data_IF_898514144030
#
_entry.id   IF_898514144030
#
_cell.length_a   1.000
_cell.length_b   1.000
_cell.length_c   1.000
_cell.angle_alpha   90.00
_cell.angle_beta   90.00
_cell.angle_gamma   90.00
#
_symmetry.space_group_name_H-M   'P 1'
#
loop_
_entity.id
_entity.type
_entity.pdbx_description
1 polymer ?
#
# COMPACT_ATOMS: atom_id res chain seq x y z
N UNK A 1 -2.69 25.62 1.70
CA UNK A 1 -1.67 25.29 0.24
C UNK A 1 -2.58 26.67 -0.64
N UNK A 2 -1.31 27.46 -1.22
CA UNK A 2 -1.72 28.79 -1.81
C UNK A 2 -2.23 28.16 -3.57
N UNK A 3 -3.36 28.64 -3.55
CA UNK A 3 -4.07 28.53 -5.17
C UNK A 3 -2.47 29.31 -6.26
N UNK A 4 -2.13 28.72 -6.78
CA UNK A 4 -1.37 29.31 -7.80
C UNK A 4 -1.53 28.61 -9.38
N UNK A 5 -1.71 29.26 -10.45
CA UNK A 5 -2.45 29.64 -11.76
C UNK A 5 -1.65 28.67 -12.06
N UNK A 6 -1.07 27.17 -11.79
CA UNK A 6 0.03 26.54 -12.78
C UNK A 6 -0.75 25.14 -13.31
N UNK A 7 0.15 24.85 -14.25
CA UNK A 7 -0.83 23.16 -15.05
C UNK A 7 -0.44 22.29 -13.70
N UNK A 8 0.43 21.88 -13.41
CA UNK A 8 0.33 20.93 -11.76
C UNK A 8 -0.76 21.45 -10.97
N UNK A 9 -1.21 22.14 -10.78
CA UNK A 9 -2.09 22.84 -10.05
C UNK A 9 -3.44 22.16 -10.84
N UNK A 10 -3.94 22.42 -12.17
CA UNK A 10 -5.00 21.87 -13.03
C UNK A 10 -4.79 20.36 -12.76
N UNK A 11 -4.06 19.45 -13.01
CA UNK A 11 -3.93 18.26 -12.84
C UNK A 11 -4.15 17.61 -11.47
N UNK A 12 -3.65 18.77 -10.37
CA UNK A 12 -4.05 18.35 -8.86
C UNK A 12 -5.66 18.35 -8.84
N UNK A 13 -6.47 19.38 -9.24
CA UNK A 13 -7.63 20.00 -9.13
C UNK A 13 -8.41 18.97 -10.01
N UNK A 14 -7.91 18.50 -11.11
CA UNK A 14 -8.46 17.36 -11.74
C UNK A 14 -8.38 16.35 -11.31
N UNK A 15 -7.74 15.66 -10.83
CA UNK A 15 -7.58 14.59 -9.97
C UNK A 15 -8.90 14.48 -8.90
N UNK A 16 -8.58 15.70 -7.98
CA UNK A 16 -9.70 15.73 -7.04
C UNK A 16 -11.22 16.01 -7.24
N UNK A 17 -11.44 16.30 -8.48
CA UNK A 17 -12.79 16.53 -9.02
C UNK A 17 -13.23 15.35 -9.80
N UNK A 18 -11.57 14.26 -10.27
CA UNK A 18 -12.20 12.93 -10.66
C UNK A 18 -12.36 11.89 -9.82
N UNK A 19 -12.12 11.81 -8.56
CA UNK A 19 -12.36 11.33 -7.60
C UNK A 19 -13.79 11.77 -6.65
N UNK A 20 -15.01 12.63 -6.83
CA UNK A 20 -16.00 12.71 -6.63
C UNK A 20 -15.88 14.06 -5.88
N UNK A 21 -14.82 14.80 -5.20
CA UNK A 21 -14.87 15.76 -4.26
C UNK A 21 -15.62 17.02 -5.46
N UNK A 22 -16.30 17.73 -4.06
CA UNK A 22 -17.47 18.67 -4.90
C UNK A 22 -16.50 20.14 -5.05
N UNK A 23 -16.45 20.83 -6.80
CA UNK A 23 -15.67 22.11 -6.79
C UNK A 23 -15.70 22.94 -5.76
N UNK A 24 -16.93 23.27 -4.53
CA UNK A 24 -16.79 23.81 -3.80
C UNK A 24 -16.07 23.36 -2.66
N UNK A 25 -15.80 22.03 -2.32
CA UNK A 25 -15.07 21.84 -1.37
C UNK A 25 -13.76 22.02 -1.94
N UNK A 26 -13.72 21.51 -2.89
CA UNK A 26 -11.94 22.19 -3.77
C UNK A 26 -11.30 23.61 -3.66
N UNK A 27 -12.68 24.31 -3.70
CA UNK A 27 -12.42 25.67 -4.47
C UNK A 27 -12.01 26.58 -2.27
N UNK A 28 -12.85 25.53 -1.54
CA UNK A 28 -12.87 26.20 -0.13
C UNK A 28 -11.48 25.96 0.60
N UNK A 29 -10.54 24.80 -0.14
CA UNK A 29 -9.36 24.12 0.01
C UNK A 29 -8.36 25.26 -0.21
N UNK A 30 -8.38 26.11 -1.01
CA UNK A 30 -7.50 27.12 -1.47
C UNK A 30 -7.98 28.63 -1.52
N UNK A 31 -9.07 28.91 -0.40
CA UNK A 31 -9.25 30.16 -0.05
C UNK A 31 -10.37 31.05 -1.31
N UNK A 32 -10.25 30.27 -2.84
CA UNK A 32 -10.75 30.96 -4.06
C UNK A 32 -12.19 30.33 -4.27
N UNK A 33 -13.16 31.52 -5.08
CA UNK A 33 -14.56 31.47 -5.41
C UNK A 33 -14.44 30.18 -6.19
N UNK A 34 -15.97 29.61 -6.35
CA UNK A 34 -15.94 28.32 -6.77
C UNK A 34 -16.13 28.64 -8.46
N UNK A 35 -16.49 29.44 -8.93
CA UNK A 35 -16.18 30.64 -10.27
C UNK A 35 -14.60 30.24 -11.10
N UNK A 36 -14.08 30.61 -9.98
CA UNK A 36 -12.75 31.04 -10.59
C UNK A 36 -12.42 29.73 -10.60
N UNK A 37 -12.20 28.61 -9.43
CA UNK A 37 -11.70 27.46 -9.71
C UNK A 37 -12.15 26.91 -11.28
N UNK A 38 -13.62 26.79 -11.24
CA UNK A 38 -14.56 25.97 -12.41
C UNK A 38 -13.67 26.53 -13.81
N UNK A 39 -13.32 28.47 -13.86
CA UNK A 39 -13.00 28.59 -15.28
C UNK A 39 -11.36 28.12 -15.41
N UNK A 40 -10.72 28.46 -13.99
CA UNK A 40 -9.20 28.32 -14.18
C UNK A 40 -9.08 25.87 -14.71
N UNK A 41 -9.97 25.51 -14.17
CA UNK A 41 -10.40 24.13 -14.37
C UNK A 41 -10.71 23.82 -16.18
N UNK A 42 -11.59 24.59 -16.66
CA UNK A 42 -12.12 24.74 -17.94
C UNK A 42 -11.02 24.93 -18.92
N UNK A 43 -9.95 25.81 -18.42
CA UNK A 43 -9.17 26.31 -19.37
C UNK A 43 -8.17 25.62 -19.85
N UNK A 44 -7.88 24.34 -18.47
CA UNK A 44 -6.54 23.52 -18.41
C UNK A 44 -7.42 22.13 -19.19
N UNK A 45 -8.13 21.52 -19.41
CA UNK A 45 -8.93 20.23 -19.24
C UNK A 45 -9.72 20.85 -20.45
N UNK A 46 -10.26 21.74 -20.79
CA UNK A 46 -11.97 22.07 -21.84
C UNK A 46 -12.80 21.10 -21.10
N UNK A 47 -13.75 22.31 -22.29
CA UNK A 47 -15.16 21.85 -21.65
C UNK A 47 -16.24 20.68 -21.41
N UNK A 48 -15.49 19.84 -22.54
CA UNK A 48 -16.48 18.52 -22.93
C UNK A 48 -15.67 17.73 -21.78
N UNK A 49 -14.23 17.40 -21.77
CA UNK A 49 -13.71 17.06 -20.24
C UNK A 49 -14.52 17.09 -19.06
N UNK A 50 -14.46 18.44 -18.67
CA UNK A 50 -15.23 19.08 -17.55
C UNK A 50 -16.70 18.41 -17.47
N UNK A 51 -17.40 18.73 -18.50
CA UNK A 51 -18.43 18.27 -18.32
C UNK A 51 -18.99 16.51 -18.33
N UNK A 52 -18.02 15.99 -18.68
CA UNK A 52 -17.77 14.12 -18.90
C UNK A 52 -17.45 14.42 -16.44
N UNK A 53 -16.26 14.55 -16.45
CA UNK A 53 -16.53 14.55 -15.19
C UNK A 53 -17.19 14.99 -13.99
N UNK A 54 -17.96 16.02 -14.61
CA UNK A 54 -19.17 16.82 -14.17
C UNK A 54 -20.51 15.52 -13.99
N UNK A 55 -20.36 15.07 -15.14
CA UNK A 55 -21.55 13.91 -15.63
C UNK A 55 -21.49 12.57 -14.52
N UNK A 56 -20.19 12.14 -14.26
CA UNK A 56 -19.78 11.10 -13.65
C UNK A 56 -20.33 11.70 -12.13
N UNK A 57 -19.60 12.38 -11.67
CA UNK A 57 -20.13 13.06 -10.38
C UNK A 57 -21.66 13.67 -10.06
N UNK A 58 -22.04 13.45 -10.85
CA UNK A 58 -23.95 13.98 -10.96
C UNK A 58 -24.77 12.74 -10.50
N UNK A 59 -25.32 12.35 -9.73
CA UNK A 59 -25.89 10.72 -9.14
C UNK A 59 -27.09 11.84 -9.48
N UNK A 60 -27.89 10.71 -10.27
CA UNK A 60 -29.39 11.13 -10.72
C UNK A 60 -30.23 11.66 -9.02
N UNK A 61 -30.78 12.95 -9.16
CA UNK A 61 -31.62 13.17 -8.27
C UNK A 61 -33.05 12.86 -8.22
N UNK A 62 -33.17 12.12 -7.47
CA UNK A 62 -35.19 11.40 -7.37
C UNK A 62 -35.63 12.37 -6.90
N UNK A 63 -36.46 13.60 -6.80
CA UNK A 63 -36.89 14.50 -6.22
C UNK A 63 -38.19 13.74 -6.00
N UNK A 64 -37.97 12.84 -4.38
CA UNK A 64 -39.29 12.40 -4.06
C UNK A 64 -39.55 13.37 -2.28
N UNK A 65 -40.99 13.76 -2.54
CA UNK A 65 -41.66 14.49 -1.74
C UNK A 65 -41.11 14.03 -0.32
N UNK A 66 -41.08 15.15 0.56
CA UNK A 66 -40.90 14.82 2.07
C UNK A 66 -42.34 14.89 2.39
N UNK A 67 -41.80 13.13 2.79
CA UNK A 67 -43.27 12.42 3.60
C UNK A 67 -42.17 12.26 5.55
N UNK A 68 -42.35 13.38 6.42
CA UNK A 68 -41.33 12.91 7.32
C UNK A 68 -42.29 11.85 8.51
N UNK A 69 -41.16 10.72 7.97
CA UNK A 69 -41.76 9.74 8.83
C UNK A 69 -40.31 9.82 9.90
N UNK A 70 -40.58 9.74 11.26
CA UNK A 70 -39.22 9.31 11.98
C UNK A 70 -39.25 7.58 11.81
N UNK A 71 -37.87 7.37 10.97
CA UNK A 71 -37.54 6.64 10.88
C UNK A 71 -36.67 5.86 12.17
N UNK A 72 -37.13 5.32 13.21
CA UNK A 72 -36.36 4.96 14.38
C UNK A 72 -35.33 4.04 13.89
N UNK A 73 -34.26 4.57 14.13
CA UNK A 73 -32.51 3.65 14.19
C UNK A 73 -33.36 2.18 14.45
N UNK A 74 -33.27 1.27 13.06
CA UNK A 74 -33.49 0.16 13.49
C UNK A 74 -32.00 -0.47 13.98
N UNK A 75 -31.88 -0.94 14.66
CA UNK A 75 -30.92 -1.79 15.42
C UNK A 75 -30.57 -3.31 14.74
N UNK A 76 -29.53 -3.17 14.09
CA UNK A 76 -29.03 -3.89 13.21
C UNK A 76 -29.66 -5.27 13.80
N UNK A 77 -30.50 -6.26 13.19
CA UNK A 77 -30.79 -7.89 13.72
C UNK A 77 -29.68 -8.38 14.10
N UNK A 78 -29.55 -8.68 15.07
CA UNK A 78 -28.76 -10.09 15.60
C UNK A 78 -27.97 -11.02 14.40
N UNK A 79 -26.75 -10.63 13.80
CA UNK A 79 -25.99 -11.60 13.61
C UNK A 79 -26.40 -13.34 13.91
N UNK A 80 -26.63 -14.28 13.22
CA UNK A 80 -26.81 -15.65 13.75
C UNK A 80 -25.69 -16.69 12.73
N UNK A 81 -24.98 -17.12 13.71
CA UNK A 81 -23.92 -18.03 13.24
C UNK A 81 -24.92 -19.53 12.76
N UNK A 82 -24.76 -19.94 11.53
CA UNK A 82 -25.84 -21.25 10.68
C UNK A 82 -24.61 -22.23 10.98
N UNK A 83 -23.02 -22.46 10.73
CA UNK A 83 -22.65 -23.39 11.06
C UNK A 83 -21.23 -23.01 10.60
N UNK A 84 -20.18 -24.28 10.35
CA UNK A 84 -18.73 -23.82 10.18
C UNK A 84 -18.15 -24.90 10.38
N UNK A 85 -17.21 -24.83 9.15
CA UNK A 85 -16.43 -26.17 9.03
C UNK A 85 -14.51 -25.92 9.33
N UNK A 86 -13.74 -26.21 10.14
CA UNK A 86 -12.53 -26.46 10.21
C UNK A 86 -11.34 -27.48 9.62
N UNK A 87 -10.90 -27.59 9.07
CA UNK A 87 -9.54 -28.16 8.38
C UNK A 87 -8.36 -27.64 8.61
N UNK A 88 -8.01 -28.64 9.26
CA UNK A 88 -6.41 -28.38 9.74
C UNK A 88 -5.59 -29.35 8.24
N UNK A 89 -4.37 -27.96 8.33
CA UNK A 89 -3.04 -28.25 7.40
C UNK A 89 -2.35 -28.46 8.12
N UNK A 90 -1.13 -28.95 7.51
CA UNK A 90 0.31 -29.22 8.46
C UNK A 90 0.88 -27.77 9.05
N UNK A 91 0.74 -26.41 8.26
CA UNK A 91 0.89 -25.23 8.78
C UNK A 91 -0.27 -24.57 8.70
N UNK A 92 -1.50 -24.56 8.78
CA UNK A 92 -2.53 -23.60 8.76
C UNK A 92 -4.00 -24.34 8.91
N UNK A 93 -4.91 -23.38 9.08
CA UNK A 93 -5.90 -24.13 9.73
C UNK A 93 -7.08 -22.97 8.67
N UNK A 94 -7.98 -23.63 8.34
CA UNK A 94 -8.93 -23.45 6.99
C UNK A 94 -10.32 -23.26 7.86
N UNK A 95 -10.96 -22.26 8.27
CA UNK A 95 -12.71 -21.71 8.11
C UNK A 95 -13.11 -21.55 7.21
N UNK A 96 -14.65 -22.59 7.19
CA UNK A 96 -15.30 -22.43 5.99
C UNK A 96 -16.48 -22.32 7.07
N UNK A 97 -17.30 -20.91 7.22
CA UNK A 97 -18.00 -20.11 8.03
C UNK A 97 -19.36 -20.11 7.56
N UNK A 98 -20.74 -20.15 8.17
CA UNK A 98 -22.04 -19.59 7.61
C UNK A 98 -22.52 -18.59 8.87
N UNK A 99 -22.82 -17.41 8.38
CA UNK A 99 -23.28 -16.77 9.31
C UNK A 99 -24.21 -16.06 7.88
N UNK A 100 -25.58 -15.51 8.82
CA UNK A 100 -27.07 -15.01 7.75
C UNK A 100 -27.02 -15.56 6.63
N UNK A 101 -26.62 -16.83 6.31
CA UNK A 101 -26.97 -17.90 5.14
C UNK A 101 -25.50 -17.05 4.14
N UNK A 102 -25.16 -16.14 4.08
CA UNK A 102 -23.45 -15.84 3.96
C UNK A 102 -22.57 -17.06 4.15
N UNK A 103 -21.63 -17.34 3.30
CA UNK A 103 -20.58 -18.20 3.34
C UNK A 103 -19.25 -17.65 3.16
N UNK A 104 -18.25 -17.30 4.06
CA UNK A 104 -17.25 -16.82 4.37
C UNK A 104 -16.48 -18.05 4.54
N UNK A 105 -14.75 -17.71 4.02
CA UNK A 105 -14.12 -19.45 3.72
C UNK A 105 -12.47 -17.78 3.95
N UNK A 106 -11.94 -18.75 5.07
CA UNK A 106 -10.37 -17.92 6.01
C UNK A 106 -9.79 -18.85 5.84
N UNK A 107 -8.13 -18.69 5.56
CA UNK A 107 -7.30 -19.72 5.57
C UNK A 107 -5.97 -18.75 6.81
N UNK A 108 -5.86 -19.14 7.60
CA UNK A 108 -4.68 -18.76 8.71
C UNK A 108 -3.65 -19.16 9.17
N UNK A 109 -2.55 -19.07 9.55
CA UNK A 109 -1.54 -20.14 9.89
C UNK A 109 -1.92 -20.22 11.25
N UNK A 110 -1.71 -21.64 11.39
CA UNK A 110 -1.54 -22.12 12.61
C UNK A 110 -1.28 -21.24 14.30
N UNK A 111 -1.70 -20.71 15.05
CA UNK A 111 -1.40 -20.02 16.02
C UNK A 111 -2.79 -19.45 17.15
N UNK A 112 -2.16 -18.33 17.89
CA UNK A 112 -2.89 -17.45 18.76
C UNK A 112 -4.69 -17.10 17.70
N UNK A 113 -4.37 -16.79 16.55
CA UNK A 113 -5.01 -16.00 16.21
C UNK A 113 -6.17 -17.13 15.33
N UNK A 114 -5.79 -18.12 15.20
CA UNK A 114 -6.62 -19.63 14.89
C UNK A 114 -7.25 -20.21 15.80
N UNK A 115 -6.80 -20.00 17.44
CA UNK A 115 -7.35 -20.54 18.56
C UNK A 115 -7.86 -19.83 18.97
N UNK A 116 -8.04 -18.17 18.48
CA UNK A 116 -9.07 -17.53 19.33
C UNK A 116 -10.04 -17.65 18.59
N UNK A 117 -10.31 -17.74 17.28
CA UNK A 117 -10.96 -17.91 16.13
C UNK A 117 -11.71 -19.64 16.01
N UNK A 118 -11.27 -20.25 16.64
CA UNK A 118 -11.69 -21.55 16.82
C UNK A 118 -12.66 -21.46 18.37
N UNK A 119 -12.08 -20.62 19.39
CA UNK A 119 -12.93 -20.64 20.62
C UNK A 119 -13.86 -19.77 20.17
N UNK A 120 -14.16 -19.05 19.27
CA UNK A 120 -15.10 -18.06 19.34
C UNK A 120 -16.22 -18.76 18.20
N UNK A 121 -15.85 -19.71 17.38
CA UNK A 121 -16.68 -20.24 16.69
C UNK A 121 -17.56 -21.64 17.88
N UNK A 122 -16.37 -22.31 18.58
CA UNK A 122 -17.44 -22.97 19.50
C UNK A 122 -18.18 -22.47 20.46
N UNK A 123 -18.01 -20.88 20.93
CA UNK A 123 -18.93 -20.55 22.02
C UNK A 123 -19.79 -19.78 21.48
N UNK A 124 -20.08 -19.56 19.54
CA UNK A 124 -21.32 -18.94 19.02
C UNK A 124 -20.95 -17.19 19.44
N UNK A 125 -19.84 -16.69 19.94
CA UNK A 125 -19.13 -15.45 20.00
C UNK A 125 -19.09 -14.96 18.50
N UNK A 126 -20.34 -14.56 18.01
CA UNK A 126 -20.71 -13.94 16.61
C UNK A 126 -19.92 -12.80 16.42
N UNK A 127 -19.77 -11.70 17.63
CA UNK A 127 -19.01 -10.61 17.36
C UNK A 127 -17.52 -10.76 17.28
N UNK A 128 -17.01 -11.61 18.05
CA UNK A 128 -15.46 -11.92 17.87
C UNK A 128 -15.55 -12.39 16.30
N UNK A 129 -16.30 -13.57 15.55
CA UNK A 129 -16.48 -13.88 14.44
C UNK A 129 -16.24 -13.32 13.46
N UNK A 130 -17.60 -12.23 13.74
CA UNK A 130 -17.72 -11.03 12.52
C UNK A 130 -15.92 -10.21 12.75
N UNK A 131 -15.57 -9.77 13.83
CA UNK A 131 -14.21 -9.42 13.60
C UNK A 131 -13.25 -9.78 12.85
N UNK A 132 -12.84 -11.43 12.57
CA UNK A 132 -12.15 -11.74 11.61
C UNK A 132 -12.75 -11.98 10.50
N UNK A 133 -14.11 -11.66 10.16
CA UNK A 133 -14.90 -11.71 8.74
C UNK A 133 -15.42 -10.24 7.89
N UNK A 134 -15.07 -9.54 9.20
CA UNK A 134 -15.48 -8.20 8.40
C UNK A 134 -14.19 -7.25 8.25
N UNK A 135 -13.38 -8.17 8.33
CA UNK A 135 -11.56 -7.46 7.62
C UNK A 135 -11.99 -7.11 6.35
N UNK A 136 -12.33 -7.74 5.29
CA UNK A 136 -12.30 -7.70 3.64
C UNK A 136 -13.50 -6.58 3.77
N UNK A 137 -14.92 -7.00 4.73
CA UNK A 137 -16.00 -5.60 3.93
C UNK A 137 -15.44 -4.53 4.52
N UNK A 138 -15.18 -4.32 5.66
CA UNK A 138 -14.44 -3.63 6.31
C UNK A 138 -13.39 -2.45 5.08
N UNK A 139 -12.37 -3.21 4.89
CA UNK A 139 -11.50 -3.14 3.97
C UNK A 139 -11.88 -2.60 2.47
N UNK A 140 -12.94 -3.57 1.89
CA UNK A 140 -13.67 -3.26 0.86
C UNK A 140 -14.37 -1.50 0.65
N UNK A 141 -14.85 -1.22 1.78
CA UNK A 141 -15.88 0.07 2.27
C UNK A 141 -14.42 1.56 2.42
N UNK A 142 -13.67 1.24 3.08
CA UNK A 142 -12.68 2.00 3.43
C UNK A 142 -11.89 2.26 1.94
N UNK A 143 -11.32 1.52 1.19
CA UNK A 143 -10.92 1.61 -0.09
C UNK A 143 -11.92 1.56 -1.21
N UNK A 144 -12.90 2.37 -1.29
CA UNK A 144 -14.05 2.55 -1.92
C UNK A 144 -14.46 1.69 -2.96
N UNK A 145 -13.97 0.42 -2.27
CA UNK A 145 -14.40 -0.63 -3.24
C UNK A 145 -12.98 -1.30 -4.17
N UNK A 146 -12.18 -0.31 -4.35
CA UNK A 146 -11.12 -0.69 -4.93
C UNK A 146 -10.44 -1.83 -4.82
N UNK A 147 -10.55 -2.29 -3.47
CA UNK A 147 -10.57 -3.53 -2.93
C UNK A 147 -11.56 -4.51 -3.04
N UNK A 148 -11.81 -5.43 -4.03
CA UNK A 148 -12.70 -6.95 -4.29
C UNK A 148 -12.32 -8.06 -4.02
N UNK A 149 -13.43 -8.74 -4.13
CA UNK A 149 -12.95 -10.49 -3.88
C UNK A 149 -14.21 -10.68 -5.26
N UNK A 150 -13.93 -11.18 -6.43
CA UNK A 150 -14.69 -11.35 -7.74
C UNK A 150 -14.57 -12.47 -7.68
N UNK A 151 -15.95 -12.59 -8.64
CA UNK A 151 -16.19 -14.24 -8.93
C UNK A 151 -16.80 -15.25 -8.03
N UNK A 152 -17.14 -16.59 -7.99
CA UNK A 152 -17.70 -17.41 -6.85
C UNK A 152 -16.12 -18.14 -6.44
N UNK A 153 -14.84 -18.29 -7.21
CA UNK A 153 -13.82 -17.96 -6.04
C UNK A 153 -13.09 -17.05 -5.17
N UNK A 154 -14.03 -16.18 -5.16
CA UNK A 154 -13.49 -15.19 -4.00
C UNK A 154 -11.95 -14.28 -4.75
N UNK A 155 -11.80 -14.44 -5.98
CA UNK A 155 -10.43 -13.40 -6.60
C UNK A 155 -10.40 -12.50 -5.82
N UNK A 156 -9.27 -12.27 -5.31
CA UNK A 156 -8.40 -10.54 -4.98
C UNK A 156 -8.42 -9.78 -5.92
N UNK A 157 -8.90 -8.58 -5.83
CA UNK A 157 -8.71 -7.89 -6.83
C UNK A 157 -8.32 -6.17 -6.29
N UNK A 158 -7.58 -5.60 -6.95
CA UNK A 158 -7.03 -4.25 -6.16
C UNK A 158 -7.18 -3.47 -7.46
N UNK A 159 -7.84 -2.40 -7.51
CA UNK A 159 -7.74 -2.03 -8.95
C UNK A 159 -8.18 -2.39 -9.77
N UNK A 160 -9.41 -3.20 -10.05
CA UNK A 160 -9.21 -4.08 -11.52
C UNK A 160 -8.23 -5.17 -11.25
N UNK A 161 -7.43 -5.24 -10.94
CA UNK A 161 -6.19 -5.69 -10.76
C UNK A 161 -6.01 -7.05 -10.37
N UNK A 162 -6.58 -8.68 -10.71
CA UNK A 162 -6.62 -9.83 -9.88
C UNK A 162 -5.21 -10.37 -9.52
N UNK A 163 -5.22 -10.57 -8.10
CA UNK A 163 -3.85 -11.10 -7.40
C UNK A 163 -4.66 -12.34 -7.28
N UNK A 164 -3.35 -12.84 -7.62
CA UNK A 164 -2.89 -14.52 -6.66
C UNK A 164 -3.36 -14.66 -5.29
N UNK A 165 -3.71 -15.64 -4.85
CA UNK A 165 -4.69 -15.64 -3.19
C UNK A 165 -3.57 -15.47 -2.41
N UNK A 166 -2.20 -15.45 -2.47
CA UNK A 166 -1.14 -15.32 -1.70
C UNK A 166 -1.31 -14.09 -1.38
N UNK A 167 -1.71 -12.66 -2.12
CA UNK A 167 -1.83 -11.49 -1.55
C UNK A 167 -2.80 -11.42 -0.35
N UNK A 168 -3.76 -12.17 -0.26
CA UNK A 168 -4.56 -11.99 1.27
C UNK A 168 -4.26 -12.09 2.17
N UNK A 169 -2.96 -12.83 2.37
CA UNK A 169 -2.53 -12.58 3.28
C UNK A 169 -1.73 -11.39 4.00
N UNK A 170 -0.83 -10.67 2.99
CA UNK A 170 -0.32 -9.38 2.70
C UNK A 170 -1.31 -8.56 3.36
N UNK A 171 -2.79 -8.37 2.60
CA UNK A 171 -3.78 -7.69 2.89
C UNK A 171 -4.54 -7.41 4.18
N UNK A 172 -4.07 -9.00 4.80
CA UNK A 172 -4.92 -8.89 6.15
C UNK A 172 -3.89 -8.80 7.62
N UNK A 173 -2.20 -8.98 6.84
CA UNK A 173 -1.20 -8.29 7.85
C UNK A 173 -1.37 -6.47 7.54
N UNK A 174 -1.27 -5.75 6.62
CA UNK A 174 -1.97 -4.59 6.52
C UNK A 174 -2.65 -3.70 6.93
N UNK A 175 -3.95 -4.63 6.98
CA UNK A 175 -4.90 -4.39 7.87
C UNK A 175 -5.45 -4.44 9.37
N UNK A 176 -4.46 -5.49 9.74
CA UNK A 176 -4.19 -5.29 11.61
C UNK A 176 -3.14 -4.81 12.04
N UNK A 177 -1.94 -4.47 11.12
CA UNK A 177 -1.31 -3.47 11.37
C UNK A 177 -1.68 -1.96 11.50
N UNK A 178 -2.20 -1.09 12.31
CA UNK A 178 -2.63 0.02 12.30
C UNK A 178 -1.62 1.48 12.04
N UNK A 179 -0.44 0.83 11.92
CA UNK A 179 0.30 1.89 11.56
C UNK A 179 0.67 2.04 9.97
N UNK A 180 0.38 1.19 9.06
CA UNK A 180 0.06 0.66 7.38
C UNK A 180 -1.23 0.87 7.12
N UNK A 181 -1.91 2.11 6.06
CA UNK A 181 -2.96 1.98 5.75
C UNK A 181 -3.03 1.13 4.60
N UNK A 182 -4.11 0.36 4.50
CA UNK A 182 -4.33 -0.79 3.31
C UNK A 182 -4.58 0.13 1.89
N UNK A 183 -4.78 1.87 2.19
CA UNK A 183 -4.34 2.33 1.17
C UNK A 183 -3.41 2.03 0.43
N UNK A 184 -2.41 2.20 1.16
CA UNK A 184 -1.10 2.07 0.51
C UNK A 184 -0.80 0.58 -0.35
N UNK A 185 -1.85 -0.17 -0.30
CA UNK A 185 -1.56 -1.56 -0.99
C UNK A 185 -2.33 -1.45 -2.18
N UNK A 186 -3.49 -0.46 -2.60
CA UNK A 186 -4.11 0.16 -3.80
C UNK A 186 -3.18 0.98 -4.18
N UNK A 187 -2.75 1.84 -4.03
CA UNK A 187 -1.26 2.83 -4.40
C UNK A 187 -0.52 2.09 -5.09
N UNK A 188 0.14 1.29 -4.43
CA UNK A 188 1.24 0.07 -4.57
C UNK A 188 1.10 -0.56 -5.50
N UNK A 189 -0.34 -0.99 -6.51
CA UNK A 189 -0.96 -2.29 -7.64
C UNK A 189 -1.51 -1.20 -8.49
N UNK A 190 -1.79 0.43 -7.94
CA UNK A 190 -1.90 1.28 -9.40
C UNK A 190 -0.54 2.37 -10.07
N UNK A 191 0.14 1.98 -9.22
CA UNK A 191 1.64 2.99 -9.43
C UNK A 191 2.17 1.85 -10.17
N UNK A 192 2.46 0.24 -10.16
CA UNK A 192 2.59 -1.02 -10.85
C UNK A 192 1.96 -0.99 -12.37
N UNK A 193 0.44 -0.76 -12.32
CA UNK A 193 -0.49 -0.70 -13.35
C UNK A 193 -0.03 0.11 -14.32
N UNK A 194 0.19 1.98 -13.79
CA UNK A 194 0.62 3.12 -14.16
C UNK A 194 1.77 3.02 -15.03
N UNK A 195 2.71 2.05 -14.59
CA UNK A 195 4.24 2.06 -15.24
C UNK A 195 4.38 1.05 -16.05
N UNK A 196 3.24 0.14 -15.93
CA UNK A 196 3.50 -1.17 -17.09
C UNK A 196 4.55 -2.37 -16.34
N UNK A 197 3.76 -2.86 -14.52
CA UNK A 197 5.37 -3.44 -14.42
C UNK A 197 4.20 -4.28 -13.38
N UNK A 198 2.67 -4.47 -13.94
CA UNK A 198 2.18 -6.17 -13.48
C UNK A 198 2.50 -7.02 -13.44
N UNK A 199 3.66 -7.38 -14.43
CA UNK A 199 4.51 -8.81 -14.38
C UNK A 199 5.46 -9.40 -13.49
N UNK A 200 5.84 -7.88 -12.66
CA UNK A 200 6.44 -7.32 -11.35
C UNK A 200 5.84 -8.44 -9.71
N UNK A 201 4.24 -8.61 -10.13
CA UNK A 201 3.59 -8.67 -8.86
C UNK A 201 4.29 -9.85 -8.07
N UNK A 202 4.37 -11.00 -8.65
CA UNK A 202 4.76 -12.70 -8.61
C UNK A 202 6.07 -12.63 -8.01
N UNK A 203 6.99 -11.68 -8.38
CA UNK A 203 8.35 -11.43 -7.53
C UNK A 203 8.09 -10.63 -6.72
N UNK A 204 7.28 -9.29 -6.59
CA UNK A 204 6.98 -9.08 -5.29
C UNK A 204 6.65 -9.03 -4.43
N UNK A 205 5.85 -9.84 -4.59
CA UNK A 205 5.44 -10.68 -3.30
C UNK A 205 6.56 -11.57 -2.85
N UNK A 206 6.98 -11.86 -2.82
CA UNK A 206 8.54 -12.62 -2.45
C UNK A 206 9.41 -11.81 -1.65
N UNK A 207 9.58 -10.57 -1.86
CA UNK A 207 9.57 -9.72 -1.16
C UNK A 207 8.90 -8.94 -0.19
N UNK A 208 7.56 -9.24 -0.38
CA UNK A 208 6.64 -8.40 0.66
C UNK A 208 6.13 -9.73 1.44
N UNK A 209 6.36 -10.90 1.36
CA UNK A 209 6.12 -11.90 2.39
C UNK A 209 6.76 -11.85 3.37
N UNK A 210 7.40 -11.23 3.86
CA UNK A 210 8.74 -10.71 5.12
C UNK A 210 7.97 -10.11 5.86
N UNK A 211 7.13 -10.18 7.13
CA UNK A 211 6.97 -9.62 8.00
C UNK A 211 7.48 -8.13 8.49
N UNK A 212 8.55 -7.68 8.28
CA UNK A 212 9.01 -6.65 8.38
C UNK A 212 9.25 -5.71 7.31
N UNK A 213 8.62 -6.12 6.23
CA UNK A 213 8.37 -5.19 4.60
C UNK A 213 7.12 -4.53 4.76
N UNK A 214 6.93 -3.06 4.88
CA UNK A 214 5.75 -2.11 4.96
C UNK A 214 5.71 -1.22 4.12
N UNK A 215 4.17 -1.23 3.19
CA UNK A 215 4.11 -0.22 2.10
C UNK A 215 3.44 1.06 2.72
N UNK A 216 3.97 2.08 2.82
CA UNK A 216 3.45 3.41 3.34
C UNK A 216 2.34 3.87 2.34
N UNK A 217 1.31 4.71 2.84
CA UNK A 217 0.12 5.02 1.92
C UNK A 217 0.27 5.85 0.70
N UNK A 218 1.83 6.04 0.47
CA UNK A 218 1.84 6.52 -1.31
C UNK A 218 2.39 4.69 -2.09
N UNK A 219 2.17 3.97 -1.67
CA UNK A 219 2.37 2.83 -2.51
C UNK A 219 3.30 2.31 -2.33
N UNK A 220 4.71 3.30 -1.64
CA UNK A 220 6.62 2.85 -1.69
C UNK A 220 6.47 1.73 -0.86
N UNK A 221 7.80 1.12 -0.75
CA UNK A 221 7.97 0.30 0.00
C UNK A 221 9.20 0.68 0.83
N UNK A 222 9.06 0.10 2.25
CA UNK A 222 9.63 0.66 3.21
C UNK A 222 11.05 -0.88 3.17
N UNK A 223 12.20 -0.50 3.29
CA UNK A 223 13.46 -1.32 2.61
C UNK A 223 14.65 -0.80 3.47
N UNK A 224 15.48 -1.57 3.50
CA UNK A 224 17.02 -1.12 4.35
C UNK A 224 18.22 -1.41 3.56
N UNK A 225 18.91 -0.66 4.17
CA UNK A 225 20.45 -1.06 3.36
C UNK A 225 21.71 -0.85 4.55
N UNK A 226 22.52 -1.79 4.34
CA UNK A 226 23.67 -1.23 5.20
C UNK A 226 24.64 -0.83 4.26
N UNK A 227 25.33 0.21 4.99
CA UNK A 227 26.07 1.13 4.73
C UNK A 227 27.76 1.07 5.01
N UNK A 228 28.66 1.66 4.54
CA UNK A 228 30.01 1.66 5.20
C UNK A 228 30.07 3.46 5.72
N UNK A 229 30.71 3.52 6.88
CA UNK A 229 31.25 4.89 7.29
C UNK A 229 32.18 5.13 6.66
N UNK A 230 32.07 6.68 6.17
CA UNK A 230 33.60 7.38 5.70
C UNK A 230 34.13 8.43 7.20
N UNK A 231 35.20 8.86 6.99
CA UNK A 231 35.95 10.11 7.49
C UNK A 231 34.89 11.45 7.50
N UNK A 232 33.84 11.62 6.54
CA UNK A 232 33.01 12.73 6.54
C UNK A 232 32.16 12.49 7.15
N UNK A 233 31.68 13.30 8.29
CA UNK A 233 30.12 13.02 9.03
C UNK A 233 29.17 13.39 8.43
N UNK A 234 28.29 12.50 8.54
CA UNK A 234 26.72 12.47 7.88
C UNK A 234 26.88 12.05 6.50
N UNK A 235 27.99 11.22 6.07
CA UNK A 235 28.43 10.88 4.91
C UNK A 235 28.64 9.81 4.79
N UNK A 236 28.02 8.31 4.01
CA UNK A 236 28.14 7.29 3.94
C UNK A 236 28.50 6.12 2.37
N UNK A 237 28.91 5.40 2.36
CA UNK A 237 29.30 4.75 1.33
C UNK A 237 28.41 3.59 0.76
N UNK A 238 27.89 3.37 -0.12
CA UNK A 238 27.49 1.58 -0.16
C UNK A 238 28.79 1.24 -0.02
N UNK A 239 28.34 -0.13 0.80
CA UNK A 239 29.53 -1.56 1.20
C UNK A 239 30.18 -2.20 0.41
N UNK A 240 29.73 -2.22 -1.09
CA UNK A 240 30.15 -2.92 -1.86
C UNK A 240 31.29 -2.20 -2.75
N UNK A 241 31.00 -1.36 -3.20
CA UNK A 241 31.72 -0.48 -4.07
C UNK A 241 32.25 0.55 -3.26
N UNK A 242 32.04 1.29 -1.90
CA UNK A 242 32.55 1.94 -1.73
C UNK A 242 32.59 3.36 -2.39
N UNK A 243 31.92 3.64 -3.81
CA UNK A 243 32.36 4.91 -4.48
C UNK A 243 30.76 5.64 -4.18
N UNK A 244 29.66 4.83 -4.10
CA UNK A 244 28.37 5.92 -3.59
C UNK A 244 28.46 6.56 -2.57
N UNK A 245 28.14 7.81 -2.73
CA UNK A 245 27.80 8.72 -1.37
C UNK A 245 26.74 8.83 -1.33
N UNK A 246 26.37 8.63 -0.16
CA UNK A 246 25.11 8.22 0.48
C UNK A 246 24.40 9.28 1.73
N UNK A 247 23.64 9.82 1.96
CA UNK A 247 23.53 10.94 3.00
C UNK A 247 21.92 10.60 3.10
N UNK A 248 21.08 10.88 4.83
CA UNK A 248 19.91 11.23 5.03
C UNK A 248 19.16 11.91 3.75
N UNK A 249 18.05 11.95 3.64
CA UNK A 249 17.45 12.57 2.35
C UNK A 249 17.78 12.33 0.77
N UNK A 250 18.77 11.68 0.39
CA UNK A 250 19.34 11.60 -0.56
C UNK A 250 18.69 10.71 -1.48
N UNK A 251 18.25 10.51 -3.24
CA UNK A 251 18.33 9.50 -4.37
C UNK A 251 19.39 9.19 -4.46
N UNK A 252 19.29 7.91 -4.50
CA UNK A 252 20.31 7.52 -5.23
C UNK A 252 18.75 6.86 -6.49
N UNK A 253 20.08 6.88 -7.72
CA UNK A 253 19.15 5.88 -8.96
C UNK A 253 20.45 6.32 -9.97
N UNK A 254 19.87 4.96 -10.86
CA UNK A 254 20.42 4.75 -11.89
C UNK A 254 20.16 3.92 -13.07
N UNK A 255 20.32 4.21 -14.19
CA UNK A 255 19.44 3.72 -15.26
C UNK A 255 19.12 2.20 -15.20
N UNK A 256 18.06 2.07 -16.02
CA UNK A 256 17.55 0.25 -15.64
C UNK A 256 18.43 -0.36 -16.33
N UNK A 257 18.88 -0.30 -17.56
CA UNK A 257 19.54 -1.14 -18.64
C UNK A 257 21.24 -1.51 -17.74
N UNK A 258 21.19 -0.18 -16.39
CA UNK A 258 22.61 -0.95 -15.64
C UNK A 258 21.99 -2.12 -14.02
N UNK A 259 20.78 -2.08 -14.22
CA UNK A 259 20.68 -3.54 -13.22
C UNK A 259 19.75 -4.62 -14.18
N UNK A 260 20.74 -5.70 -13.47
CA UNK A 260 20.38 -7.16 -13.54
C UNK A 260 18.70 -7.25 -13.46
N UNK A 261 17.95 -7.75 -14.45
CA UNK A 261 16.46 -7.91 -14.52
C UNK A 261 16.33 -9.52 -13.99
N UNK A 262 17.47 -10.46 -14.67
CA UNK A 262 16.94 -11.77 -13.88
C UNK A 262 17.26 -12.23 -12.63
N UNK A 263 16.03 -12.89 -12.01
CA UNK A 263 16.45 -13.14 -10.68
C UNK A 263 17.21 -14.41 -10.55
N UNK A 264 16.89 -15.11 -10.97
CA UNK A 264 17.99 -16.35 -10.96
C UNK A 264 19.59 -15.91 -10.80
N UNK A 265 20.07 -14.84 -11.37
CA UNK A 265 21.20 -14.29 -11.08
C UNK A 265 21.71 -13.42 -9.72
N UNK A 266 21.95 -14.39 -8.81
CA UNK A 266 22.29 -13.87 -7.69
C UNK A 266 22.58 -12.51 -7.04
N UNK A 267 24.23 -12.68 -7.46
CA UNK A 267 25.01 -11.28 -7.16
C UNK A 267 25.59 -10.38 -8.56
N UNK A 268 24.51 -9.88 -8.76
CA UNK A 268 24.39 -9.24 -9.77
C UNK A 268 24.32 -7.48 -9.82
N UNK A 269 24.62 -6.78 -11.52
CA UNK A 269 24.50 -5.36 -11.09
C UNK A 269 23.11 -4.91 -10.37
N UNK A 270 22.97 -3.88 -9.65
CA UNK A 270 21.91 -3.08 -9.46
C UNK A 270 22.50 -2.35 -8.33
N UNK A 271 21.25 -1.38 -7.58
CA UNK A 271 20.94 -0.79 -6.70
C UNK A 271 20.31 -1.81 -5.63
N UNK A 272 21.10 -2.31 -4.37
CA UNK A 272 20.45 -3.45 -3.54
C UNK A 272 19.59 -2.76 -2.71
N UNK A 273 18.75 -3.42 -2.51
CA UNK A 273 17.98 -3.22 -0.91
C UNK A 273 17.52 -4.31 -0.01
N UNK A 274 17.28 -4.83 0.92
CA UNK A 274 17.19 -5.51 1.69
C UNK A 274 15.83 -5.63 2.82
N UNK A 275 15.26 -7.04 3.45
CA UNK A 275 14.87 -6.77 4.53
C UNK A 275 15.08 -6.22 6.11
N UNK A 276 14.78 -6.05 6.86
CA UNK A 276 15.48 -5.96 7.66
C UNK A 276 16.50 -7.02 8.10
N UNK A 277 15.52 -8.29 8.54
CA UNK A 277 16.38 -9.81 8.63
C UNK A 277 17.72 -9.65 7.75
N UNK A 278 17.87 -9.26 6.47
CA UNK A 278 18.90 -9.04 5.93
C UNK A 278 19.96 -8.33 6.66
N UNK A 279 19.44 -7.14 6.67
CA UNK A 279 20.90 -6.34 6.91
C UNK A 279 21.09 -6.30 8.71
N UNK A 280 20.43 -6.68 9.61
CA UNK A 280 20.12 -6.01 11.13
C UNK A 280 21.54 -6.48 11.72
N UNK A 281 22.48 -7.27 10.94
CA UNK A 281 23.51 -7.41 11.80
C UNK A 281 24.46 -6.42 11.28
N UNK A 282 24.64 -5.76 10.51
CA UNK A 282 25.24 -4.44 10.26
C UNK A 282 24.94 -3.42 11.27
N UNK A 283 26.50 -2.87 11.53
CA UNK A 283 26.76 -1.72 12.20
C UNK A 283 26.24 -0.13 11.97
N UNK A 284 26.18 -0.09 10.27
CA UNK A 284 25.32 0.81 9.82
C UNK A 284 23.97 0.67 8.95
N UNK A 285 23.27 1.41 9.08
CA UNK A 285 21.93 0.97 8.54
C UNK A 285 21.21 2.48 8.52
N UNK A 286 20.96 2.01 6.50
CA UNK A 286 20.27 3.35 5.89
C UNK A 286 18.56 2.45 5.77
N UNK A 287 17.59 3.04 6.52
CA UNK A 287 16.07 3.24 6.04
C UNK A 287 15.89 4.05 4.87
N UNK A 288 15.08 3.06 4.06
CA UNK A 288 14.95 3.42 2.40
C UNK A 288 13.74 3.40 2.20
N UNK A 289 12.81 4.19 1.49
CA UNK A 289 11.66 3.74 0.67
C UNK A 289 12.18 3.62 -0.71
N UNK A 290 11.45 2.80 -1.40
CA UNK A 290 11.48 1.99 -2.96
C UNK A 290 10.07 2.45 -3.25
N UNK A 291 10.03 3.05 -4.83
CA UNK A 291 8.79 2.69 -5.68
C UNK A 291 8.58 1.81 -5.71
N UNK A 292 7.29 1.06 -5.99
CA UNK A 292 7.45 -0.61 -7.00
C UNK A 292 7.82 -0.66 -8.32
N UNK A 293 7.36 0.75 -8.53
CA UNK A 293 8.25 0.55 -10.29
C UNK A 293 9.33 0.89 -11.13
N UNK A 294 10.59 1.02 -9.65
CA UNK A 294 11.61 1.03 -9.53
C UNK A 294 12.34 0.13 -9.20
N UNK A 295 11.61 -1.42 -8.90
CA UNK A 295 11.82 -2.35 -8.53
C UNK A 295 12.44 -3.14 -9.55
N UNK A 296 13.37 -4.02 -9.88
CA UNK A 296 14.12 -4.34 -10.99
C UNK A 296 14.04 -6.22 -11.61
N UNK A 297 14.29 -6.39 -10.17
CA UNK A 297 14.18 -7.85 -9.71
C UNK A 297 14.37 -8.55 -8.30
N UNK A 298 13.85 -9.59 -7.89
CA UNK A 298 14.03 -9.63 -6.35
C UNK A 298 14.57 -11.27 -7.16
N UNK A 299 16.05 -11.33 -6.76
CA UNK A 299 16.58 -12.45 -6.36
C UNK A 299 16.14 -14.09 -5.49
N UNK A 300 16.19 -15.01 -6.17
CA UNK A 300 15.88 -16.23 -5.52
C UNK A 300 16.25 -16.75 -4.53
N UNK A 301 17.95 -16.23 -4.35
CA UNK A 301 18.71 -16.01 -2.75
C UNK A 301 18.19 -15.36 -1.75
N UNK A 302 18.92 -15.79 -0.65
CA UNK A 302 17.94 -15.57 0.81
C UNK A 302 16.28 -15.41 0.79
N UNK A 303 16.02 -16.52 0.14
CA UNK A 303 14.16 -16.22 0.97
C UNK A 303 13.60 -15.18 -0.13
N UNK A 304 14.42 -14.49 -1.25
CA UNK A 304 13.44 -13.06 -1.50
C UNK A 304 13.93 -11.86 -0.41
N UNK A 305 15.02 -12.24 0.80
CA UNK A 305 14.78 -11.07 1.58
C UNK A 305 15.70 -10.00 0.40
N UNK A 306 16.09 -9.83 -0.46
CA UNK A 306 16.45 -8.65 -1.01
C UNK A 306 15.96 -8.28 -2.48
N UNK A 307 16.11 -7.14 -2.82
CA UNK A 307 15.60 -6.21 -4.66
C UNK A 307 17.13 -6.12 -4.94
N UNK A 308 16.56 -6.18 -6.07
CA UNK A 308 17.32 -5.01 -6.96
C UNK A 308 16.71 -4.10 -7.55
N UNK A 309 16.84 -2.78 -7.45
CA UNK A 309 16.12 -1.71 -7.97
C UNK A 309 16.88 -0.71 -8.39
N UNK A 310 16.35 0.44 -9.53
CA UNK A 310 17.21 0.90 -10.04
C UNK A 310 17.03 2.84 -9.58
N UNK A 311 16.14 3.14 -8.07
CA UNK A 311 16.14 4.49 -7.48
C UNK A 311 15.55 3.53 -6.25
N UNK A 312 16.27 4.30 -4.92
CA UNK A 312 15.26 4.70 -3.70
C UNK A 312 15.97 5.99 -2.99
N UNK A 313 15.20 5.86 -2.20
CA UNK A 313 15.06 7.25 -0.99
C UNK A 313 15.60 7.12 0.03
N UNK A 314 16.59 7.78 0.73
CA UNK A 314 16.95 7.25 2.06
C UNK A 314 16.43 8.26 2.78
N UNK A 315 15.28 7.90 3.95
CA UNK A 315 15.10 8.48 4.93
C UNK A 315 15.45 8.55 6.36
N UNK A 316 16.61 7.42 6.83
CA UNK A 316 17.24 7.57 7.74
C UNK A 316 17.90 6.82 7.95
N UNK A 317 19.46 7.03 8.41
CA UNK A 317 20.83 6.53 8.61
C UNK A 317 20.97 6.43 9.86
N UNK A 318 21.12 5.38 10.94
CA UNK A 318 21.47 4.23 12.45
C UNK A 318 22.42 3.96 12.49
N UNK A 319 23.56 4.21 13.58
CA UNK A 319 25.20 4.05 13.52
C UNK A 319 25.08 3.05 14.85
N UNK A 320 25.50 1.87 15.05
CA UNK A 320 25.68 1.63 16.46
C UNK A 320 25.72 -0.21 16.38
N UNK A 321 25.99 -0.73 17.50
CA UNK A 321 25.62 -2.26 17.58
C UNK A 321 24.60 -2.40 17.66
N UNK A 322 23.87 -3.79 17.40
CA UNK A 322 22.52 -4.30 17.67
C UNK A 322 21.16 -3.36 17.49
N UNK A 323 21.52 -2.61 16.61
CA UNK A 323 20.10 -1.34 16.15
C UNK A 323 19.09 -1.93 16.23
N UNK A 324 18.10 -1.78 16.83
CA UNK A 324 16.53 -2.07 16.08
C UNK A 324 15.48 -1.43 15.27
N UNK A 325 14.31 -1.90 14.72
CA UNK A 325 13.70 -0.98 13.80
C UNK A 325 13.13 0.25 14.47
N UNK A 326 13.27 -0.01 15.61
CA UNK A 326 12.73 1.27 16.66
C UNK A 326 13.23 2.50 16.39
N UNK A 327 14.95 2.28 16.05
CA UNK A 327 15.91 3.40 16.69
C UNK A 327 15.51 4.42 15.48
N UNK A 328 14.94 4.07 14.08
CA UNK A 328 14.70 4.57 13.02
C UNK A 328 13.66 5.56 13.36
N UNK A 329 13.44 6.82 12.26
CA UNK A 329 12.95 7.94 12.20
C UNK A 329 11.40 7.20 11.70
N UNK A 330 10.00 7.39 12.74
CA UNK A 330 8.94 7.00 12.13
C UNK A 330 8.41 7.21 10.43
N UNK A 331 7.92 6.20 9.65
CA UNK A 331 7.48 6.28 8.16
C UNK A 331 6.54 7.53 8.36
N UNK A 332 6.88 8.14 7.25
CA UNK A 332 6.08 9.05 6.51
C UNK A 332 4.98 8.52 5.75
N UNK A 333 4.11 9.55 5.75
CA UNK A 333 2.96 8.65 4.56
C UNK A 333 3.19 8.76 2.90
N UNK A 334 4.49 9.54 2.63
CA UNK A 334 4.16 9.68 1.32
C UNK A 334 6.08 9.84 1.27
N UNK A 335 6.83 9.61 0.20
CA UNK A 335 8.26 10.08 -0.03
C UNK A 335 8.50 11.51 0.08
N UNK A 336 9.50 11.68 1.12
CA UNK A 336 9.95 13.14 1.37
C UNK A 336 10.14 13.99 -0.40
N UNK A 337 10.76 15.31 0.00
CA UNK A 337 11.75 15.71 -1.04
C UNK A 337 13.01 15.31 -0.73
N UNK A 338 13.48 15.23 -2.29
CA UNK A 338 14.81 14.83 -1.82
C UNK A 338 15.31 16.09 -1.69
N UNK A 339 16.46 15.68 -1.05
CA UNK A 339 18.04 17.26 -0.53
C UNK A 339 19.04 16.64 -1.27
N UNK A 340 19.15 15.59 -1.77
CA UNK A 340 20.73 15.26 -3.07
C UNK A 340 20.17 14.32 -3.65
N UNK A 341 20.51 14.57 -5.03
CA UNK A 341 20.44 13.39 -6.07
C UNK A 341 21.60 12.72 -6.24
N UNK A 342 22.00 11.51 -6.47
CA UNK A 342 23.04 10.82 -7.15
C UNK A 342 22.53 10.19 -8.43
N UNK A 343 23.22 10.43 -9.14
CA UNK A 343 22.59 9.68 -10.18
C UNK A 343 24.01 9.08 -10.92
N UNK A 344 24.07 7.44 -11.39
CA UNK A 344 24.86 6.58 -11.47
C UNK A 344 24.99 6.14 -12.47
#
# INVERSE_FOLDING_TARGET
MKFEKTPEMAVLIKSRFESGESLRSIADTFGIARSTLTNFLIKNIGQDEFERIKTLNSKPSKKTKQVKAKKKAETPKPRTLNGYVITKKKDAVKFDISINGKSYSLTMKEGEDSEKLIKALLSSDVKTIDGYLDTISAIMTKTNNQIRLEGEKKALSISEVELSDKWKEILARHHRDKSVEVTGLVNFVNRLKAHNRLDKLDQLYEFLKHNDIKIIESGAIVGWKYLTNTKEKGVYVDSYSKKIKQRIGSVIETDESNVDSNPDVTCSRGLHVGSWNYVKNSTTIAKVLVNPEDVVAIPTDYDGMKMRCKKYYIIDIQEGNRLEESDFASITSSIPKPKFHVKL
#
